data_IF_931622043557
#
_entry.id   IF_931622043557
#
_cell.length_a   1.000
_cell.length_b   1.000
_cell.length_c   1.000
_cell.angle_alpha   90.00
_cell.angle_beta   90.00
_cell.angle_gamma   90.00
#
_symmetry.space_group_name_H-M   'P 1'
#
loop_
_entity.id
_entity.type
_entity.pdbx_description
1 polymer ?
#
# COMPACT_ATOMS: atom_id res chain seq x y z
N UNK A 1 23.31 -2.94 25.79
CA UNK A 1 24.50 -3.06 26.55
C UNK A 1 25.67 -3.56 26.75
N UNK A 2 26.69 -3.04 27.10
CA UNK A 2 27.68 -3.01 26.95
C UNK A 2 28.16 -4.33 27.17
N UNK A 3 29.52 -5.47 26.77
CA UNK A 3 29.73 -6.66 27.24
C UNK A 3 30.45 -6.13 28.69
N UNK A 4 30.56 -5.69 28.95
CA UNK A 4 31.39 -4.79 30.66
C UNK A 4 30.27 -4.74 31.61
N UNK A 5 29.21 -4.44 31.41
CA UNK A 5 27.54 -4.34 32.04
C UNK A 5 27.31 -5.82 32.59
N UNK A 6 27.12 -6.56 31.17
CA UNK A 6 26.63 -7.94 31.64
C UNK A 6 28.04 -8.66 33.03
N UNK A 7 28.87 -8.62 32.33
CA UNK A 7 30.01 -9.34 33.05
C UNK A 7 29.78 -8.37 34.55
N UNK A 8 29.88 -7.50 34.95
CA UNK A 8 29.56 -6.72 36.20
C UNK A 8 28.38 -7.58 37.18
N UNK A 9 27.16 -7.70 35.84
CA UNK A 9 25.80 -8.08 37.01
C UNK A 9 26.41 -9.98 37.01
N UNK A 10 26.68 -10.37 35.78
CA UNK A 10 27.30 -12.33 36.26
C UNK A 10 28.77 -12.03 37.26
N UNK A 11 28.79 -10.97 37.91
CA UNK A 11 30.03 -10.93 38.97
C UNK A 11 29.62 -10.56 40.16
N UNK A 12 28.43 -9.88 40.47
CA UNK A 12 27.60 -9.04 41.72
C UNK A 12 26.66 -10.68 41.77
N UNK A 13 26.13 -11.52 40.54
CA UNK A 13 25.40 -12.63 40.72
C UNK A 13 25.78 -14.42 41.20
N UNK A 14 27.41 -13.84 41.09
CA UNK A 14 28.03 -14.85 41.16
C UNK A 14 28.60 -14.75 42.93
N UNK A 15 29.28 -13.49 43.35
CA UNK A 15 29.00 -13.11 44.67
C UNK A 15 28.15 -13.56 45.50
N UNK A 16 26.60 -13.19 44.97
CA UNK A 16 25.44 -13.95 45.98
C UNK A 16 25.45 -14.82 46.19
N UNK A 17 25.66 -15.44 45.08
CA UNK A 17 25.86 -17.29 44.79
C UNK A 17 26.55 -17.82 45.99
N UNK A 18 27.69 -17.29 45.50
CA UNK A 18 28.87 -17.77 47.07
C UNK A 18 28.63 -17.35 48.33
N UNK A 19 28.01 -16.49 48.54
CA UNK A 19 27.40 -16.00 49.81
C UNK A 19 26.25 -16.67 50.63
N UNK A 20 25.54 -17.35 49.51
CA UNK A 20 23.94 -17.67 49.74
C UNK A 20 24.77 -19.36 50.60
N UNK A 21 26.05 -19.57 49.65
CA UNK A 21 26.67 -21.38 49.13
C UNK A 21 27.09 -20.83 51.02
N UNK A 22 27.85 -20.06 51.32
CA UNK A 22 29.00 -20.22 52.56
C UNK A 22 27.78 -19.98 53.60
N UNK A 23 26.55 -19.51 53.53
CA UNK A 23 25.14 -19.27 54.57
C UNK A 23 24.28 -20.67 54.41
N UNK A 24 24.10 -21.54 53.36
CA UNK A 24 23.80 -23.03 53.62
C UNK A 24 24.79 -23.99 54.35
N UNK A 25 26.56 -23.72 53.73
CA UNK A 25 27.49 -24.77 54.71
C UNK A 25 27.65 -24.02 56.32
N UNK A 26 27.03 -22.97 56.67
CA UNK A 26 27.21 -22.61 58.01
C UNK A 26 25.80 -23.29 58.76
N UNK A 27 24.53 -23.32 58.07
CA UNK A 27 23.54 -23.79 58.85
C UNK A 27 23.66 -25.50 58.66
N UNK A 28 24.37 -25.75 57.66
CA UNK A 28 24.55 -27.46 57.47
C UNK A 28 25.53 -27.59 58.76
N UNK A 29 26.58 -26.88 59.19
CA UNK A 29 27.03 -26.96 60.54
C UNK A 29 27.05 -27.41 61.46
N UNK A 30 25.54 -26.05 61.73
CA UNK A 30 24.99 -26.03 62.93
C UNK A 30 24.47 -26.98 63.22
N UNK A 31 23.59 -27.64 61.99
CA UNK A 31 22.65 -28.95 61.46
C UNK A 31 23.18 -30.03 62.10
N UNK A 32 24.53 -30.60 61.75
CA UNK A 32 25.45 -31.14 62.51
C UNK A 32 26.15 -31.12 63.83
N UNK A 33 26.10 -29.72 64.46
CA UNK A 33 26.62 -29.79 65.55
C UNK A 33 24.90 -29.81 66.73
N UNK A 34 23.95 -29.41 65.86
CA UNK A 34 22.72 -29.49 66.72
C UNK A 34 22.36 -31.06 66.83
N UNK A 35 22.33 -32.03 65.69
CA UNK A 35 21.80 -33.31 65.85
C UNK A 35 23.08 -34.51 66.49
N UNK A 36 24.45 -33.58 66.99
CA UNK A 36 25.08 -34.71 67.93
C UNK A 36 24.83 -34.04 69.07
N UNK A 37 24.41 -33.01 69.76
CA UNK A 37 23.92 -32.55 71.09
C UNK A 37 22.42 -33.56 71.36
N UNK A 38 21.70 -33.45 70.46
CA UNK A 38 20.56 -33.84 70.64
C UNK A 38 20.95 -35.79 70.57
N UNK A 39 21.93 -35.82 70.17
CA UNK A 39 22.14 -37.66 70.13
C UNK A 39 22.55 -37.62 71.41
N UNK A 40 23.39 -36.56 72.02
CA UNK A 40 24.29 -37.28 73.48
C UNK A 40 23.51 -36.85 74.63
N UNK A 41 22.32 -36.35 74.47
CA UNK A 41 21.46 -35.64 75.33
C UNK A 41 20.14 -37.09 75.57
N UNK A 42 19.75 -37.33 74.35
CA UNK A 42 18.69 -38.61 74.79
C UNK A 42 19.79 -40.07 75.01
N UNK A 43 20.81 -39.98 74.82
CA UNK A 43 22.19 -41.09 75.22
C UNK A 43 21.88 -40.78 77.05
N UNK A 44 22.21 -39.75 77.48
CA UNK A 44 22.03 -39.09 78.71
C UNK A 44 21.06 -39.61 79.83
N UNK A 45 19.30 -39.39 78.58
CA UNK A 45 18.08 -39.35 79.42
C UNK A 45 18.08 -40.92 79.62
N UNK A 46 18.16 -41.76 78.01
CA UNK A 46 18.33 -43.15 78.49
C UNK A 46 18.84 -43.84 79.61
N UNK A 47 20.58 -43.47 79.65
CA UNK A 47 21.38 -43.60 81.34
C UNK A 47 20.58 -43.23 82.85
N UNK A 48 19.93 -42.29 82.36
CA UNK A 48 19.90 -41.51 83.88
C UNK A 48 18.24 -42.39 84.22
N UNK A 49 17.26 -42.73 82.80
CA UNK A 49 15.80 -43.87 83.10
C UNK A 49 16.22 -44.76 83.78
N UNK A 50 17.60 -45.63 83.06
CA UNK A 50 18.48 -47.07 83.47
C UNK A 50 18.19 -47.23 85.09
N UNK A 51 19.39 -45.71 85.18
CA UNK A 51 19.84 -45.70 86.86
C UNK A 51 18.16 -45.43 87.77
N UNK A 52 17.58 -44.64 87.43
CA UNK A 52 16.30 -44.56 88.21
C UNK A 52 15.41 -45.83 88.32
N UNK A 53 15.34 -46.61 87.42
CA UNK A 53 14.75 -48.18 87.02
C UNK A 53 15.14 -48.96 88.05
N UNK A 54 16.82 -48.96 87.76
CA UNK A 54 17.28 -50.02 88.80
C UNK A 54 17.52 -49.37 90.43
N UNK A 55 17.49 -48.10 90.81
CA UNK A 55 16.89 -48.23 92.14
C UNK A 55 15.43 -47.98 92.77
N UNK A 56 14.64 -47.66 91.66
CA UNK A 56 13.74 -48.65 92.40
C UNK A 56 13.09 -49.92 92.53
N UNK A 57 14.11 -50.68 91.69
CA UNK A 57 13.83 -52.43 92.14
C UNK A 57 14.62 -52.35 93.50
N UNK A 58 15.54 -52.15 93.67
CA UNK A 58 16.40 -51.95 95.21
C UNK A 58 15.34 -51.47 96.47
N UNK A 59 14.63 -50.76 96.21
CA UNK A 59 13.72 -50.00 97.24
C UNK A 59 13.59 -50.96 97.76
N UNK A 60 12.35 -51.54 97.39
CA UNK A 60 11.29 -52.61 98.04
C UNK A 60 11.69 -54.03 98.97
N UNK A 61 13.11 -54.47 98.05
CA UNK A 61 13.71 -55.30 99.59
C UNK A 61 14.25 -54.71 100.44
N UNK A 62 15.02 -53.69 100.57
CA UNK A 62 15.25 -52.72 101.40
C UNK A 62 14.11 -52.54 102.28
N UNK A 63 13.09 -51.70 102.28
CA UNK A 63 11.87 -51.50 102.96
C UNK A 63 11.57 -53.05 103.83
N UNK A 64 11.87 -54.04 103.19
CA UNK A 64 11.29 -55.46 103.88
C UNK A 64 12.30 -55.76 104.84
N UNK A 65 13.70 -55.32 104.47
CA UNK A 65 15.03 -55.45 105.53
C UNK A 65 14.98 -55.04 106.63
N UNK A 66 14.51 -53.80 106.58
CA UNK A 66 14.17 -52.63 107.90
C UNK A 66 13.11 -53.53 108.56
N UNK A 67 11.75 -53.27 107.76
CA UNK A 67 10.55 -53.94 108.80
C UNK A 67 11.54 -55.05 109.93
N UNK A 68 11.64 -56.31 109.02
CA UNK A 68 12.65 -57.50 109.91
C UNK A 68 13.63 -57.23 110.75
N UNK A 69 14.13 -56.25 110.57
CA UNK A 69 15.20 -55.64 111.90
C UNK A 69 14.44 -54.62 112.64
N UNK A 70 13.55 -54.11 112.08
CA UNK A 70 12.60 -53.25 113.53
C UNK A 70 11.55 -54.23 114.16
N UNK A 71 11.28 -55.57 113.89
CA UNK A 71 10.78 -56.37 114.64
C UNK A 71 11.69 -57.12 115.17
N UNK A 72 13.13 -57.52 115.17
CA UNK A 72 13.91 -57.87 115.60
C UNK A 72 14.59 -57.06 117.02
N UNK A 73 14.64 -55.81 116.79
CA UNK A 73 15.00 -54.86 117.87
C UNK A 73 13.90 -55.31 118.96
N UNK A 74 12.50 -54.94 118.66
CA UNK A 74 11.37 -55.45 119.47
C UNK A 74 11.42 -56.25 120.20
N UNK A 75 11.66 -57.23 119.57
CA UNK A 75 11.68 -58.92 120.68
C UNK A 75 12.87 -58.62 121.06
N UNK A 76 13.75 -58.07 121.24
CA UNK A 76 15.47 -58.67 122.13
C UNK A 76 15.04 -56.84 122.96
N UNK A 77 14.53 -56.05 122.84
CA UNK A 77 13.99 -55.42 123.92
C UNK A 77 13.19 -56.06 124.72
N UNK A 78 11.50 -56.61 124.31
CA UNK A 78 11.06 -57.35 125.50
C UNK A 78 11.74 -58.23 126.64
N UNK A 79 12.31 -59.04 125.51
CA UNK A 79 13.73 -60.35 126.23
C UNK A 79 14.63 -59.09 127.13
N UNK A 80 15.41 -58.29 127.00
CA UNK A 80 15.52 -57.55 127.95
C UNK A 80 15.12 -56.26 128.91
N UNK A 81 13.80 -56.38 128.53
CA UNK A 81 12.68 -56.30 129.79
C UNK A 81 12.60 -57.08 130.64
N UNK A 82 12.33 -58.38 129.94
CA UNK A 82 12.08 -59.36 131.07
C UNK A 82 13.04 -59.86 131.86
N UNK A 83 14.54 -60.18 131.09
CA UNK A 83 15.33 -60.43 132.37
C UNK A 83 15.72 -59.22 133.17
N UNK A 84 15.59 -57.94 132.93
CA UNK A 84 15.30 -56.87 134.10
C UNK A 84 14.64 -57.05 134.86
N UNK A 85 13.33 -57.42 134.62
CA UNK A 85 11.96 -57.53 135.85
C UNK A 85 12.17 -59.10 136.20
N UNK A 86 13.24 -60.06 135.91
CA UNK A 86 13.04 -61.30 136.56
C UNK A 86 14.59 -60.41 137.94
N UNK A 87 15.73 -59.74 137.50
CA UNK A 87 16.54 -59.34 138.39
C UNK A 87 16.14 -58.29 139.40
N UNK A 88 15.96 -59.49 140.54
CA UNK A 88 15.27 -58.76 141.41
C UNK A 88 13.82 -58.88 142.20
N UNK A 89 13.37 -60.48 141.64
CA UNK A 89 12.46 -60.85 142.16
C UNK A 89 12.47 -62.03 143.05
N UNK A 90 12.43 -62.34 144.14
CA UNK A 90 12.36 -63.06 145.30
C UNK A 90 11.07 -64.22 144.60
N UNK A 91 12.57 -65.89 144.65
CA UNK A 91 11.74 -66.97 143.90
C UNK A 91 10.39 -67.51 145.34
N UNK A 92 9.43 -66.69 145.44
CA UNK A 92 8.23 -67.29 146.15
C UNK A 92 7.41 -68.42 145.05
N UNK A 93 7.66 -69.78 145.78
CA UNK A 93 7.14 -71.21 145.33
C UNK A 93 5.61 -71.21 145.51
N UNK A 94 4.69 -70.39 145.53
CA UNK A 94 3.22 -69.70 145.74
C UNK A 94 3.06 -68.31 145.13
N UNK A 95 2.31 -68.08 144.68
CA UNK A 95 1.78 -67.26 144.52
C UNK A 95 0.77 -66.01 145.30
N UNK A 96 1.43 -64.90 145.79
CA UNK A 96 0.85 -63.97 146.59
C UNK A 96 -0.61 -63.95 146.38
N UNK A 97 -1.50 -63.38 147.60
CA UNK A 97 -3.11 -63.55 146.95
C UNK A 97 -3.20 -61.99 146.00
N UNK A 98 -2.46 -61.21 145.72
CA UNK A 98 -2.59 -60.38 145.04
C UNK A 98 -2.08 -60.16 143.72
N UNK A 99 -1.12 -61.88 143.37
CA UNK A 99 -0.64 -61.90 142.03
C UNK A 99 -1.56 -62.87 141.28
N UNK A 100 -2.29 -63.91 142.68
CA UNK A 100 -3.23 -64.78 141.95
C UNK A 100 -4.47 -63.46 141.33
N UNK A 101 -4.91 -62.60 142.40
CA UNK A 101 -6.03 -61.67 141.64
C UNK A 101 -5.25 -60.70 140.14
N UNK A 102 -4.32 -60.94 140.05
CA UNK A 102 -3.53 -59.76 139.06
C UNK A 102 -3.35 -61.37 137.79
N UNK A 103 -2.87 -62.08 138.11
CA UNK A 103 -3.23 -63.22 136.81
C UNK A 103 -4.72 -63.81 136.81
N UNK A 104 -5.65 -63.87 137.64
CA UNK A 104 -6.97 -64.01 137.15
C UNK A 104 -7.68 -62.74 136.57
N UNK A 105 -7.29 -61.33 136.52
CA UNK A 105 -7.30 -60.23 135.72
C UNK A 105 -6.40 -60.26 134.43
N UNK A 106 -4.99 -60.69 134.96
CA UNK A 106 -4.79 -60.61 133.18
C UNK A 106 -5.06 -62.07 132.29
N UNK A 107 -5.71 -63.32 133.16
CA UNK A 107 -6.34 -64.28 132.22
C UNK A 107 -7.52 -63.78 131.94
N UNK A 108 -8.70 -62.64 132.38
CA UNK A 108 -9.80 -62.35 131.69
C UNK A 108 -9.14 -61.15 130.74
N UNK A 109 -8.43 -60.37 130.92
CA UNK A 109 -7.38 -59.71 129.91
C UNK A 109 -7.27 -60.26 128.45
N UNK A 110 -6.48 -61.68 128.63
CA UNK A 110 -6.01 -61.99 127.60
C UNK A 110 -7.00 -62.70 126.91
N UNK A 111 -7.99 -63.30 127.71
CA UNK A 111 -9.61 -63.58 126.92
C UNK A 111 -9.86 -62.82 126.13
N UNK A 112 -10.34 -61.63 126.51
CA UNK A 112 -10.85 -60.59 125.81
C UNK A 112 -9.75 -60.47 124.75
N UNK A 113 -8.87 -60.04 124.69
CA UNK A 113 -8.02 -59.74 123.80
C UNK A 113 -7.66 -60.57 123.00
N UNK A 114 -7.47 -62.34 123.49
CA UNK A 114 -7.54 -63.02 122.51
C UNK A 114 -8.75 -63.05 121.45
N UNK A 115 -10.16 -62.91 122.04
CA UNK A 115 -11.13 -62.72 121.48
C UNK A 115 -11.80 -61.84 120.12
N UNK A 116 -10.59 -60.16 120.76
CA UNK A 116 -10.38 -59.58 119.55
C UNK A 116 -9.69 -59.21 118.76
N UNK A 117 -8.48 -60.34 119.30
CA UNK A 117 -7.81 -60.92 117.79
C UNK A 117 -8.26 -61.72 117.23
N UNK A 118 -9.05 -62.45 117.42
CA UNK A 118 -9.75 -63.52 116.77
C UNK A 118 -10.54 -62.85 115.50
N UNK A 119 -11.50 -61.76 116.13
CA UNK A 119 -12.05 -61.01 115.33
C UNK A 119 -11.42 -60.28 114.33
N UNK A 120 -10.70 -59.41 114.80
CA UNK A 120 -9.53 -58.45 113.86
C UNK A 120 -8.96 -59.59 112.88
N UNK A 121 -8.46 -60.74 113.43
CA UNK A 121 -7.75 -61.86 112.35
C UNK A 121 -8.86 -62.44 111.00
N UNK A 122 -10.22 -62.26 111.80
CA UNK A 122 -11.64 -63.00 110.56
C UNK A 122 -12.00 -61.75 109.64
N UNK A 123 -11.87 -60.63 110.30
CA UNK A 123 -11.77 -59.10 109.67
C UNK A 123 -10.72 -59.11 108.44
N UNK A 124 -9.46 -59.27 109.15
CA UNK A 124 -8.56 -58.95 108.20
C UNK A 124 -8.35 -59.83 107.01
N UNK A 125 -8.75 -61.06 107.40
CA UNK A 125 -8.94 -62.55 106.57
C UNK A 125 -10.12 -62.32 105.21
N UNK A 126 -11.01 -61.88 105.85
CA UNK A 126 -12.18 -61.50 104.48
C UNK A 126 -11.82 -59.81 103.93
N UNK A 127 -11.14 -59.18 104.34
CA UNK A 127 -10.53 -58.37 103.56
C UNK A 127 -9.69 -58.47 102.85
N UNK A 128 -8.42 -59.05 102.93
CA UNK A 128 -7.53 -60.07 102.52
C UNK A 128 -8.09 -60.49 101.20
N UNK A 129 -8.66 -61.31 101.40
CA UNK A 129 -9.64 -62.08 100.52
C UNK A 129 -10.27 -61.35 99.02
N UNK A 130 -11.34 -60.28 100.06
CA UNK A 130 -11.83 -59.00 99.18
C UNK A 130 -10.58 -58.42 98.22
N UNK A 131 -9.54 -57.81 98.84
CA UNK A 131 -8.45 -57.49 98.00
C UNK A 131 -7.62 -58.28 96.78
N UNK A 132 -7.75 -59.59 97.60
CA UNK A 132 -7.01 -60.47 96.12
C UNK A 132 -7.84 -60.67 95.16
N UNK A 133 -9.23 -60.92 95.23
CA UNK A 133 -10.18 -60.86 94.57
C UNK A 133 -10.32 -59.80 93.63
N UNK A 134 -9.86 -58.05 94.26
CA UNK A 134 -10.04 -56.75 93.22
C UNK A 134 -8.39 -56.77 92.87
N UNK A 135 -7.22 -57.29 93.13
CA UNK A 135 -6.01 -57.30 92.61
C UNK A 135 -6.23 -58.46 91.54
N UNK A 136 -6.51 -59.60 91.29
CA UNK A 136 -6.68 -60.20 90.59
C UNK A 136 -7.71 -60.09 89.06
N UNK A 137 -8.81 -59.04 89.65
CA UNK A 137 -9.90 -58.45 88.64
C UNK A 137 -9.14 -57.64 88.27
N UNK A 138 -8.36 -56.63 88.34
CA UNK A 138 -7.80 -55.31 88.36
C UNK A 138 -6.25 -56.06 87.25
N UNK A 139 -5.54 -57.04 87.48
CA UNK A 139 -4.52 -57.55 86.87
C UNK A 139 -5.01 -58.30 85.89
N UNK A 140 -5.70 -59.67 85.45
CA UNK A 140 -5.96 -60.46 85.04
C UNK A 140 -7.24 -59.92 83.93
N UNK A 141 -8.03 -58.88 84.49
CA UNK A 141 -9.14 -58.38 83.19
C UNK A 141 -8.73 -57.03 82.64
N UNK A 142 -8.95 -55.72 83.72
CA UNK A 142 -8.66 -55.04 83.61
C UNK A 142 -7.34 -53.84 83.00
N UNK A 143 -6.08 -54.36 83.46
CA UNK A 143 -4.63 -54.50 82.87
C UNK A 143 -4.66 -54.71 81.61
N UNK A 144 -4.94 -55.93 81.30
CA UNK A 144 -5.44 -56.94 79.89
C UNK A 144 -6.07 -56.27 79.14
N UNK A 145 -7.16 -55.79 79.38
CA UNK A 145 -8.13 -54.88 78.07
C UNK A 145 -7.35 -53.76 78.30
N UNK A 146 -7.04 -52.94 79.51
CA UNK A 146 -6.65 -51.57 79.16
C UNK A 146 -5.29 -51.42 77.54
N UNK A 147 -4.59 -52.81 77.91
CA UNK A 147 -3.10 -53.30 77.50
C UNK A 147 -3.51 -53.27 75.74
N UNK A 148 -4.76 -54.34 75.75
CA UNK A 148 -5.06 -54.52 74.64
C UNK A 148 -5.47 -53.47 73.74
N UNK A 149 -6.09 -52.72 74.20
CA UNK A 149 -7.43 -51.55 74.19
C UNK A 149 -5.95 -50.47 73.44
N UNK A 150 -5.04 -50.26 74.24
CA UNK A 150 -3.96 -49.58 73.76
C UNK A 150 -3.01 -50.18 72.40
N UNK A 151 -3.05 -51.16 72.41
CA UNK A 151 -2.30 -51.46 71.34
C UNK A 151 -2.97 -51.67 70.17
N UNK A 152 -4.38 -51.77 69.77
CA UNK A 152 -4.82 -51.66 69.08
C UNK A 152 -5.17 -49.99 68.51
N UNK A 153 -5.40 -49.10 69.84
CA UNK A 153 -5.33 -47.75 69.24
C UNK A 153 -4.23 -47.29 68.55
N UNK A 154 -2.68 -47.53 69.07
CA UNK A 154 -1.57 -47.66 68.61
C UNK A 154 -1.05 -48.04 67.08
N UNK A 155 -1.68 -49.24 66.77
CA UNK A 155 -1.48 -49.66 65.41
C UNK A 155 -2.38 -48.98 64.53
N UNK A 156 -3.81 -48.95 64.90
CA UNK A 156 -4.68 -48.18 64.52
C UNK A 156 -4.55 -46.89 63.63
N UNK A 157 -3.99 -45.82 64.79
CA UNK A 157 -3.27 -44.45 64.76
C UNK A 157 -2.22 -44.24 64.25
N UNK A 158 -1.53 -45.31 63.55
CA UNK A 158 -0.05 -45.08 63.49
C UNK A 158 -0.20 -45.32 61.63
N UNK A 159 -0.74 -47.05 61.70
CA UNK A 159 -1.31 -46.99 60.34
C UNK A 159 -2.24 -46.28 59.25
N UNK A 160 -2.82 -45.64 60.16
CA UNK A 160 -4.36 -45.03 59.38
C UNK A 160 -3.29 -43.49 59.04
N UNK A 161 -2.89 -42.97 59.98
CA UNK A 161 -1.80 -41.83 59.40
C UNK A 161 -0.52 -41.71 58.73
N UNK A 162 -0.11 -43.24 59.14
CA UNK A 162 1.10 -43.57 57.69
C UNK A 162 0.25 -43.61 56.34
N UNK A 163 -0.91 -44.12 56.44
CA UNK A 163 -1.69 -44.15 55.14
C UNK A 163 -2.11 -43.11 54.57
N UNK A 164 -2.57 -42.35 55.19
CA UNK A 164 -3.51 -41.07 54.81
C UNK A 164 -1.89 -39.81 54.32
N UNK A 165 -0.98 -39.63 55.12
CA UNK A 165 0.14 -39.63 54.68
C UNK A 165 0.89 -39.86 53.95
N UNK A 166 1.38 -41.05 53.58
CA UNK A 166 1.65 -41.48 52.09
C UNK A 166 0.49 -41.10 50.95
N UNK A 167 -0.45 -41.08 51.47
CA UNK A 167 -1.70 -40.69 50.27
C UNK A 167 -1.41 -39.44 49.79
N UNK A 168 -0.96 -38.63 51.04
CA UNK A 168 -1.06 -37.06 50.70
C UNK A 168 0.10 -36.84 50.05
N UNK A 169 1.65 -37.35 50.53
CA UNK A 169 2.63 -37.28 49.74
C UNK A 169 2.36 -37.52 48.15
N UNK A 170 1.75 -38.73 48.11
CA UNK A 170 1.73 -39.04 46.47
C UNK A 170 0.57 -38.17 45.85
N UNK A 171 -0.37 -37.44 46.24
CA UNK A 171 -1.27 -36.40 45.72
C UNK A 171 -0.19 -35.21 45.65
N UNK A 172 0.51 -34.93 46.89
CA UNK A 172 1.35 -33.48 46.51
C UNK A 172 2.47 -33.97 45.43
N UNK A 173 2.78 -35.07 45.24
CA UNK A 173 4.11 -35.25 44.68
C UNK A 173 3.12 -35.06 42.90
N UNK A 174 1.79 -36.11 42.70
CA UNK A 174 1.49 -35.79 41.52
C UNK A 174 1.17 -34.15 41.31
N UNK A 175 0.82 -33.28 42.06
CA UNK A 175 0.83 -31.68 41.68
C UNK A 175 1.51 -31.34 41.11
N UNK A 176 3.02 -31.46 42.44
CA UNK A 176 4.52 -31.20 41.84
C UNK A 176 4.48 -31.64 40.74
N UNK A 177 4.46 -32.31 39.93
CA UNK A 177 4.32 -33.04 38.53
C UNK A 177 3.43 -31.79 37.81
N UNK A 178 2.72 -32.31 37.81
CA UNK A 178 1.46 -31.52 37.06
C UNK A 178 1.74 -29.85 37.29
N UNK A 179 2.34 -29.32 37.99
CA UNK A 179 2.80 -28.09 38.13
C UNK A 179 3.98 -27.65 37.07
N UNK A 180 5.05 -28.88 36.88
CA UNK A 180 6.12 -28.69 36.40
C UNK A 180 5.90 -28.76 35.20
N UNK A 181 4.82 -29.78 34.37
CA UNK A 181 4.32 -29.52 33.27
C UNK A 181 4.11 -28.47 32.80
N UNK A 182 2.97 -27.98 34.02
CA UNK A 182 2.58 -26.46 33.34
C UNK A 182 3.51 -25.29 33.14
N UNK A 183 4.18 -25.58 34.39
CA UNK A 183 5.63 -24.18 34.07
C UNK A 183 6.26 -24.50 32.71
N UNK A 184 6.66 -26.04 32.88
CA UNK A 184 7.61 -26.17 31.46
C UNK A 184 6.76 -25.35 29.82
N UNK A 185 5.53 -25.57 30.26
CA UNK A 185 4.27 -25.22 29.21
C UNK A 185 3.94 -23.69 29.10
N UNK A 186 4.23 -23.16 29.59
CA UNK A 186 4.41 -22.13 29.75
C UNK A 186 5.47 -21.23 29.42
N UNK A 187 6.77 -21.81 29.59
CA UNK A 187 8.19 -21.54 29.11
C UNK A 187 8.52 -21.35 27.83
N UNK A 188 7.79 -22.50 27.06
CA UNK A 188 7.76 -22.82 25.97
C UNK A 188 6.48 -22.46 24.81
N UNK A 189 5.85 -21.46 25.94
CA UNK A 189 4.60 -20.75 25.23
C UNK A 189 5.20 -18.94 24.96
N UNK A 190 5.97 -18.67 26.29
CA UNK A 190 6.59 -18.04 26.31
C UNK A 190 7.82 -17.75 24.81
N UNK A 191 8.60 -18.73 25.14
CA UNK A 191 9.24 -18.94 23.64
C UNK A 191 8.79 -18.27 22.42
N UNK A 192 8.04 -19.04 22.10
CA UNK A 192 6.68 -18.95 20.69
C UNK A 192 6.01 -17.80 20.92
N UNK A 193 5.74 -17.19 21.94
CA UNK A 193 5.39 -16.00 21.74
C UNK A 193 6.51 -14.62 21.33
N UNK A 194 7.49 -14.85 22.16
CA UNK A 194 8.55 -14.02 21.19
C UNK A 194 9.23 -14.15 19.89
N UNK A 195 9.02 -15.10 19.32
CA UNK A 195 9.51 -15.70 18.21
C UNK A 195 8.26 -14.84 17.24
N UNK A 196 7.02 -15.33 17.27
CA UNK A 196 5.88 -14.01 16.91
C UNK A 196 6.56 -13.22 16.92
N UNK A 197 6.55 -12.13 17.76
CA UNK A 197 6.68 -10.74 18.15
C UNK A 197 7.66 -10.37 17.30
N UNK A 198 9.47 -10.80 17.44
CA UNK A 198 10.13 -11.07 16.50
C UNK A 198 10.31 -11.12 14.66
N UNK A 199 8.95 -11.97 14.73
CA UNK A 199 8.55 -12.10 13.58
C UNK A 199 7.79 -10.61 12.74
N UNK A 200 6.59 -10.29 13.77
CA UNK A 200 5.36 -9.20 13.91
C UNK A 200 6.26 -7.91 13.40
N UNK A 201 7.65 -7.86 14.20
CA UNK A 201 8.48 -6.68 13.87
C UNK A 201 9.28 -6.71 12.87
N UNK A 202 9.44 -7.84 12.61
CA UNK A 202 10.24 -7.99 10.82
C UNK A 202 9.31 -7.81 9.74
N UNK A 203 8.32 -8.21 9.84
CA UNK A 203 6.94 -8.21 8.92
C UNK A 203 6.60 -7.34 8.89
N UNK A 204 6.30 -5.66 9.90
CA UNK A 204 6.03 -4.63 9.84
C UNK A 204 7.39 -3.65 9.14
N UNK A 205 8.66 -3.67 9.65
CA UNK A 205 9.45 -3.35 8.76
C UNK A 205 9.60 -3.70 7.67
N UNK A 206 9.40 -4.83 7.47
CA UNK A 206 9.55 -4.77 5.32
C UNK A 206 7.85 -4.44 5.08
N UNK A 207 6.70 -3.97 5.71
CA UNK A 207 5.31 -3.52 5.02
C UNK A 207 6.02 -1.73 4.77
N UNK A 208 6.65 -1.39 6.66
CA UNK A 208 7.27 0.17 6.30
C UNK A 208 7.90 0.41 5.11
N UNK A 209 8.87 -0.50 4.88
CA UNK A 209 9.93 -0.23 3.77
C UNK A 209 9.20 -0.44 2.12
N UNK A 210 8.30 -0.98 2.21
CA UNK A 210 7.52 -1.15 0.63
C UNK A 210 6.24 -0.07 0.66
N UNK A 211 6.19 0.24 1.38
CA UNK A 211 4.87 1.38 1.82
C UNK A 211 6.01 2.91 1.08
N UNK A 212 7.37 3.26 1.63
CA UNK A 212 8.08 4.15 1.39
C UNK A 212 8.03 4.00 -0.13
N UNK A 213 8.61 2.73 -0.19
CA UNK A 213 8.77 2.50 -1.88
C UNK A 213 8.07 2.70 -2.78
N UNK A 214 6.78 2.63 -2.36
CA UNK A 214 5.82 2.72 -3.30
C UNK A 214 5.22 3.97 -3.36
N UNK A 215 5.56 4.84 -2.20
CA UNK A 215 5.08 5.97 -1.99
C UNK A 215 6.34 6.98 -3.37
N UNK A 216 7.43 6.53 -2.99
CA UNK A 216 8.56 6.75 -3.86
C UNK A 216 8.06 6.58 -5.51
N UNK A 217 7.52 5.45 -5.79
CA UNK A 217 7.18 5.15 -7.06
C UNK A 217 6.27 5.90 -7.47
N UNK A 218 5.04 6.38 -6.82
CA UNK A 218 4.06 7.07 -7.42
C UNK A 218 4.36 8.49 -7.39
N UNK A 219 5.40 9.40 -6.65
CA UNK A 219 6.31 10.57 -6.83
C UNK A 219 6.55 10.37 -8.41
N UNK A 220 7.35 9.44 -8.88
CA UNK A 220 7.72 9.25 -9.91
C UNK A 220 7.44 9.28 -11.10
N UNK A 221 6.12 8.67 -11.00
CA UNK A 221 4.89 8.16 -11.74
C UNK A 221 4.29 9.60 -12.22
N UNK A 222 4.16 10.41 -10.78
CA UNK A 222 3.47 11.91 -11.28
C UNK A 222 4.08 12.90 -11.94
N UNK A 223 5.70 12.62 -11.81
CA UNK A 223 6.17 13.38 -12.31
C UNK A 223 6.57 13.24 -13.71
N UNK A 224 7.05 11.73 -14.22
CA UNK A 224 6.70 11.28 -15.47
C UNK A 224 5.29 11.53 -16.32
N UNK A 225 4.39 11.46 -15.79
CA UNK A 225 2.73 12.01 -16.46
C UNK A 225 2.68 13.56 -16.43
N UNK A 226 3.47 14.41 -15.23
CA UNK A 226 3.69 15.59 -15.66
C UNK A 226 4.34 16.24 -16.66
N UNK A 227 5.27 15.41 -16.95
CA UNK A 227 6.88 15.39 -18.11
C UNK A 227 5.94 14.95 -19.39
N UNK A 228 5.34 13.78 -19.56
CA UNK A 228 4.07 13.62 -20.79
C UNK A 228 3.12 14.47 -21.17
N UNK A 229 2.38 14.88 -20.13
CA UNK A 229 1.65 16.04 -20.54
C UNK A 229 1.97 17.30 -21.29
N UNK A 230 3.17 17.73 -20.60
CA UNK A 230 4.35 19.17 -21.48
C UNK A 230 4.78 18.51 -22.57
N UNK A 231 4.88 17.19 -22.83
CA UNK A 231 6.04 16.74 -24.17
C UNK A 231 4.22 16.78 -25.04
N UNK A 232 3.24 16.08 -24.98
CA UNK A 232 1.92 16.15 -25.76
C UNK A 232 1.56 17.20 -25.86
N UNK A 233 1.54 18.20 -24.92
CA UNK A 233 1.14 19.84 -25.34
C UNK A 233 2.12 20.48 -26.24
N UNK A 234 3.39 20.14 -26.53
CA UNK A 234 4.31 20.44 -27.17
C UNK A 234 4.43 19.81 -28.73
N UNK A 235 4.18 19.16 -28.83
CA UNK A 235 3.49 17.67 -29.79
C UNK A 235 2.20 18.45 -30.34
N UNK A 236 1.62 18.39 -29.95
CA UNK A 236 -0.05 19.58 -30.08
C UNK A 236 0.64 20.80 -30.83
N UNK A 237 0.83 21.62 -30.77
CA UNK A 237 1.08 22.74 -30.42
C UNK A 237 2.23 22.67 -32.02
N UNK A 238 3.16 21.90 -32.44
CA UNK A 238 3.90 21.78 -33.11
C UNK A 238 3.28 21.16 -34.32
N UNK A 239 2.36 20.14 -34.02
CA UNK A 239 1.46 19.55 -35.14
C UNK A 239 0.80 20.77 -35.82
N UNK A 240 0.52 21.73 -34.95
CA UNK A 240 -0.83 22.40 -35.41
C UNK A 240 -0.02 23.47 -36.25
N UNK A 241 1.17 23.90 -35.96
CA UNK A 241 1.78 24.74 -37.07
C UNK A 241 2.25 24.09 -38.02
N UNK A 242 2.82 22.88 -38.12
CA UNK A 242 2.76 21.83 -39.05
C UNK A 242 1.87 21.83 -40.13
N UNK A 243 0.45 21.73 -39.38
CA UNK A 243 -0.68 22.27 -40.34
C UNK A 243 -0.66 23.00 -40.94
N UNK A 244 -1.03 24.05 -40.39
CA UNK A 244 -0.95 25.83 -40.78
C UNK A 244 0.04 25.78 -42.14
N UNK A 245 1.41 25.53 -41.69
CA UNK A 245 2.94 25.63 -42.98
C UNK A 245 2.24 24.90 -43.89
N UNK A 246 1.37 23.23 -43.89
CA UNK A 246 1.37 22.85 -45.35
C UNK A 246 -0.32 23.18 -45.79
N UNK A 247 -0.80 24.00 -44.81
CA UNK A 247 -2.24 24.74 -45.21
C UNK A 247 -1.99 25.70 -46.57
N UNK A 248 -0.05 26.87 -45.78
CA UNK A 248 0.01 27.83 -46.41
C UNK A 248 0.17 27.56 -47.51
N UNK A 249 1.31 26.13 -47.41
CA UNK A 249 1.90 24.98 -49.06
C UNK A 249 0.93 24.89 -49.69
N UNK A 250 -0.06 25.00 -49.46
CA UNK A 250 -0.92 24.44 -50.34
C UNK A 250 -2.10 25.46 -51.21
N UNK A 251 -2.16 26.80 -50.31
CA UNK A 251 -2.67 27.94 -50.99
C UNK A 251 -2.24 28.33 -51.54
N UNK A 252 -0.78 28.08 -51.76
CA UNK A 252 0.27 28.70 -52.77
C UNK A 252 0.24 28.71 -54.26
N UNK A 253 -0.50 27.32 -54.36
CA UNK A 253 -0.79 26.55 -55.55
C UNK A 253 -0.07 25.54 -56.36
N UNK A 254 0.11 25.27 -57.60
CA UNK A 254 0.95 24.33 -57.95
C UNK A 254 2.29 25.39 -58.58
N UNK A 255 3.17 24.70 -58.12
CA UNK A 255 4.63 25.23 -57.97
C UNK A 255 4.99 24.50 -59.59
N UNK A 256 5.90 25.43 -60.68
CA UNK A 256 6.09 24.43 -61.40
C UNK A 256 7.35 23.87 -61.38
N UNK A 257 7.27 22.43 -61.74
CA UNK A 257 8.57 21.39 -61.59
C UNK A 257 9.58 21.56 -61.93
N UNK A 258 10.10 22.85 -62.36
CA UNK A 258 11.67 23.24 -62.61
C UNK A 258 11.89 24.18 -61.17
N UNK A 259 11.17 24.72 -60.42
CA UNK A 259 11.02 25.00 -59.31
C UNK A 259 11.55 23.90 -58.00
N UNK A 260 11.20 22.96 -57.98
CA UNK A 260 11.59 22.03 -57.23
C UNK A 260 12.95 20.94 -57.28
N UNK A 261 13.44 20.97 -58.37
CA UNK A 261 14.94 20.70 -59.31
C UNK A 261 16.13 21.80 -59.05
N UNK A 262 15.54 23.18 -58.82
CA UNK A 262 16.77 23.91 -59.26
C UNK A 262 16.65 24.17 -57.14
N UNK A 263 16.42 23.81 -56.37
CA UNK A 263 15.91 24.71 -54.91
C UNK A 263 16.33 23.38 -53.87
N UNK A 264 16.65 21.91 -54.40
CA UNK A 264 16.24 20.81 -54.04
C UNK A 264 17.59 20.65 -52.37
N UNK A 265 18.69 21.30 -52.74
CA UNK A 265 20.00 21.25 -52.40
C UNK A 265 20.37 22.11 -51.70
N UNK A 266 19.76 23.16 -51.19
CA UNK A 266 20.00 24.27 -50.67
C UNK A 266 19.18 24.31 -49.06
N UNK A 267 20.34 25.01 -48.34
CA UNK A 267 19.75 24.56 -46.51
C UNK A 267 18.72 26.51 -46.08
N UNK A 268 18.31 25.54 -45.27
CA UNK A 268 17.08 26.44 -44.76
C UNK A 268 17.77 28.32 -44.88
N UNK A 269 18.85 28.58 -44.00
CA UNK A 269 19.69 29.37 -44.34
C UNK A 269 19.91 30.19 -45.43
N UNK A 270 20.48 29.66 -46.36
CA UNK A 270 20.68 29.40 -48.00
C UNK A 270 19.29 30.32 -49.07
N UNK A 271 18.26 29.16 -48.91
CA UNK A 271 16.72 29.76 -49.15
C UNK A 271 16.47 31.17 -48.58
N UNK A 272 15.98 31.48 -47.11
CA UNK A 272 16.07 32.60 -46.45
C UNK A 272 16.76 33.94 -47.36
N UNK A 273 17.96 33.39 -47.71
CA UNK A 273 18.60 34.61 -48.29
C UNK A 273 18.30 35.47 -49.77
N UNK A 274 18.01 34.12 -50.32
CA UNK A 274 17.70 34.15 -52.02
C UNK A 274 16.36 34.56 -51.77
N UNK A 275 15.36 34.32 -50.88
CA UNK A 275 13.55 34.56 -50.83
C UNK A 275 14.12 35.85 -50.36
N UNK A 276 14.87 36.80 -49.26
CA UNK A 276 15.05 37.78 -48.85
C UNK A 276 15.56 39.01 -51.06
N UNK A 277 16.53 38.08 -51.50
CA UNK A 277 17.38 38.99 -52.76
C UNK A 277 16.17 39.10 -53.65
N UNK A 278 15.25 38.03 -53.82
CA UNK A 278 14.02 37.69 -54.37
C UNK A 278 12.88 38.56 -54.26
N UNK A 279 12.78 39.03 -53.01
CA UNK A 279 11.73 40.06 -52.26
C UNK A 279 12.38 41.14 -52.90
N UNK A 280 13.15 42.03 -52.51
CA UNK A 280 14.08 43.07 -53.02
C UNK A 280 13.68 43.14 -54.24
N UNK A 281 14.19 42.55 -55.11
CA UNK A 281 14.49 42.68 -56.55
C UNK A 281 12.72 42.36 -57.12
N UNK A 282 11.54 41.70 -56.50
CA UNK A 282 10.10 41.81 -56.85
C UNK A 282 9.82 43.57 -56.02
N UNK A 283 10.31 43.93 -55.50
CA UNK A 283 10.01 45.09 -55.08
C UNK A 283 10.48 46.48 -56.04
N UNK A 284 11.30 45.97 -56.71
CA UNK A 284 11.67 47.03 -58.02
C UNK A 284 10.59 46.91 -59.05
N UNK A 285 9.86 46.21 -59.18
CA UNK A 285 8.24 45.72 -60.13
C UNK A 285 7.03 46.09 -59.39
N UNK A 286 7.18 46.62 -58.14
CA UNK A 286 5.79 47.07 -57.31
C UNK A 286 4.62 47.78 -58.42
N UNK A 287 5.58 49.07 -59.42
CA UNK A 287 4.30 49.79 -60.43
C UNK A 287 4.65 49.31 -61.61
N UNK A 288 4.57 48.09 -61.60
CA UNK A 288 3.92 47.58 -62.92
C UNK A 288 2.73 47.03 -63.68
N UNK A 289 2.12 47.69 -64.27
CA UNK A 289 0.45 47.44 -64.92
C UNK A 289 0.12 46.13 -65.08
N UNK A 290 -0.28 45.53 -63.96
CA UNK A 290 -0.60 44.23 -64.16
C UNK A 290 -1.90 43.70 -65.57
N UNK A 291 -2.49 44.46 -65.92
CA UNK A 291 -3.85 44.55 -66.85
C UNK A 291 -3.09 45.26 -68.54
N UNK A 292 -1.73 45.18 -68.38
CA UNK A 292 -0.43 45.53 -69.47
C UNK A 292 -1.12 44.33 -70.64
N UNK A 293 -1.14 42.82 -70.32
CA UNK A 293 -1.27 42.03 -71.10
C UNK A 293 -2.67 42.01 -71.42
N UNK A 294 -3.51 42.11 -70.96
CA UNK A 294 -4.95 42.40 -71.03
C UNK A 294 -5.42 43.49 -72.02
N UNK A 295 -4.99 44.80 -71.67
CA UNK A 295 -5.05 45.76 -72.87
C UNK A 295 -4.34 45.42 -73.66
N UNK A 296 -3.31 44.87 -73.97
CA UNK A 296 -2.57 44.78 -75.09
C UNK A 296 -3.30 43.84 -76.07
N UNK A 297 -3.67 42.56 -75.76
CA UNK A 297 -4.24 41.98 -76.18
C UNK A 297 -5.27 42.25 -77.09
N UNK A 298 -6.17 43.05 -75.90
CA UNK A 298 -7.43 43.73 -76.40
C UNK A 298 -7.02 44.79 -77.63
N UNK A 299 -6.28 45.63 -77.51
CA UNK A 299 -5.81 46.54 -78.20
C UNK A 299 -5.42 46.38 -79.42
N UNK A 300 -4.61 45.31 -79.41
CA UNK A 300 -4.11 44.03 -80.98
C UNK A 300 -5.24 43.91 -81.80
N UNK A 301 -6.19 43.41 -81.41
CA UNK A 301 -7.49 42.50 -81.93
C UNK A 301 -8.48 43.64 -81.83
N UNK A 302 -8.28 44.72 -81.45
CA UNK A 302 -8.99 46.27 -81.78
C UNK A 302 -8.04 46.99 -83.18
N UNK A 303 -6.94 47.11 -82.90
CA UNK A 303 -6.30 47.05 -84.20
C UNK A 303 -6.25 46.08 -85.58
N UNK A 304 -6.23 45.03 -85.22
CA UNK A 304 -6.84 44.10 -86.40
C UNK A 304 -8.36 44.53 -87.15
N UNK A 305 -8.86 44.39 -86.29
CA UNK A 305 -10.50 44.61 -87.07
C UNK A 305 -10.94 46.14 -87.44
N UNK A 306 -9.93 47.13 -86.92
CA UNK A 306 -10.19 48.17 -87.75
C UNK A 306 -9.42 48.38 -89.19
N UNK A 307 -7.99 47.54 -88.65
CA UNK A 307 -7.51 47.52 -90.21
C UNK A 307 -8.16 46.86 -91.44
N UNK A 308 -9.14 45.70 -90.85
CA UNK A 308 -9.70 44.96 -92.08
C UNK A 308 -10.71 46.09 -92.16
N UNK A 309 -11.14 46.81 -91.60
CA UNK A 309 -12.39 47.83 -91.68
C UNK A 309 -12.00 48.47 -92.71
N UNK A 310 -10.66 49.43 -92.52
CA UNK A 310 -10.01 50.26 -93.18
C UNK A 310 -9.90 49.35 -95.08
N UNK A 311 -9.37 48.46 -95.00
CA UNK A 311 -9.17 47.25 -96.45
C UNK A 311 -10.31 47.83 -96.84
N UNK A 312 -11.57 47.11 -96.38
CA UNK A 312 -13.15 46.97 -97.14
C UNK A 312 -13.36 48.30 -97.17
N UNK A 313 -13.11 49.30 -96.74
CA UNK A 313 -13.93 50.98 -96.81
C UNK A 313 -12.82 50.98 -98.65
N UNK A 314 -11.68 51.36 -98.48
CA UNK A 314 -11.14 50.98 -99.72
C UNK A 314 -10.95 50.32 -100.65
N UNK A 315 -11.57 49.33 -100.32
CA UNK A 315 -12.30 48.60 -101.63
C UNK A 315 -13.59 48.91 -102.15
N UNK A 316 -14.09 49.25 -100.90
CA UNK A 316 -15.66 50.13 -101.51
C UNK A 316 -15.51 51.36 -102.06
N UNK A 317 -14.53 52.31 -101.72
CA UNK A 317 -13.94 53.27 -102.44
C UNK A 317 -13.84 53.23 -103.69
N UNK A 318 -13.02 52.28 -104.11
CA UNK A 318 -12.78 52.05 -105.23
C UNK A 318 -13.57 51.03 -106.59
N UNK A 319 -14.48 50.30 -106.03
CA UNK A 319 -15.66 50.01 -106.40
C UNK A 319 -16.60 50.80 -106.75
N UNK A 320 -17.05 51.97 -106.11
CA UNK A 320 -17.93 53.28 -106.32
C UNK A 320 -17.64 53.90 -107.43
N UNK A 321 -16.02 54.19 -107.35
CA UNK A 321 -15.17 54.75 -108.54
C UNK A 321 -15.42 54.24 -109.69
N UNK A 322 -15.18 52.95 -110.24
CA UNK A 322 -15.41 52.42 -111.03
C UNK A 322 -16.67 52.32 -111.52
N UNK A 323 -17.78 52.11 -110.52
CA UNK A 323 -19.17 52.32 -110.74
C UNK A 323 -19.72 53.52 -111.36
N UNK A 324 -18.99 54.58 -110.60
CA UNK A 324 -19.31 55.88 -111.23
C UNK A 324 -18.33 56.08 -112.51
N UNK A 325 -17.67 55.78 -112.96
CA UNK A 325 -16.78 55.61 -114.19
C UNK A 325 -18.00 54.72 -115.37
N UNK A 326 -18.72 53.52 -115.37
CA UNK A 326 -19.28 53.15 -115.92
C UNK A 326 -20.49 53.71 -115.99
N UNK A 327 -21.41 54.65 -115.04
CA UNK A 327 -22.49 54.76 -115.17
C UNK A 327 -22.59 56.48 -116.09
N UNK A 328 -21.11 57.07 -115.83
CA UNK A 328 -20.79 58.58 -116.73
C UNK A 328 -20.31 58.07 -118.02
N UNK A 329 -19.72 56.41 -118.81
CA UNK A 329 -19.84 56.02 -119.96
C UNK A 329 -20.93 55.92 -120.48
N UNK A 330 -21.75 55.39 -119.62
CA UNK A 330 -23.36 54.59 -120.47
C UNK A 330 -24.09 56.15 -120.77
N UNK A 331 -23.89 57.12 -119.51
CA UNK A 331 -24.46 58.13 -118.99
C UNK A 331 -24.65 58.75 -120.94
N UNK A 332 -23.42 59.31 -121.12
CA UNK A 332 -22.34 59.57 -122.49
C UNK A 332 -23.17 58.98 -123.55
N UNK A 333 -23.08 57.56 -123.93
CA UNK A 333 -23.98 56.77 -124.99
C UNK A 333 -25.11 56.98 -124.70
N UNK A 334 -26.14 57.06 -124.16
CA UNK A 334 -27.17 57.24 -124.22
C UNK A 334 -27.55 58.57 -124.51
N UNK A 335 -26.80 59.42 -123.95
CA UNK A 335 -27.05 61.14 -124.92
C UNK A 335 -26.69 60.99 -126.31
N UNK A 336 -25.58 60.39 -126.54
CA UNK A 336 -25.38 60.54 -128.07
C UNK A 336 -26.50 59.47 -129.29
N UNK A 337 -26.92 58.27 -128.11
CA UNK A 337 -27.75 57.91 -129.22
C UNK A 337 -29.32 58.03 -129.55
N UNK A 338 -29.73 59.16 -127.98
CA UNK A 338 -30.85 59.66 -128.15
C UNK A 338 -30.27 61.29 -129.16
N UNK A 339 -29.82 61.77 -128.77
CA UNK A 339 -28.87 62.64 -129.87
C UNK A 339 -29.05 62.33 -131.75
N UNK A 340 -28.45 61.00 -131.92
CA UNK A 340 -28.61 60.91 -133.24
C UNK A 340 -29.81 60.49 -133.66
N UNK A 341 -30.70 59.86 -132.42
CA UNK A 341 -32.52 59.28 -132.98
C UNK A 341 -33.14 60.60 -133.38
N UNK A 342 -32.87 61.63 -132.49
CA UNK A 342 -33.65 63.11 -132.47
C UNK A 342 -33.07 64.10 -133.51
N UNK A 343 -32.05 64.15 -133.84
CA UNK A 343 -31.26 64.42 -135.50
C UNK A 343 -31.78 63.63 -136.47
N UNK A 344 -32.03 62.56 -136.41
CA UNK A 344 -32.27 61.55 -138.00
C UNK A 344 -33.80 62.24 -138.07
N UNK A 345 -34.82 61.98 -136.62
CA UNK A 345 -36.46 62.62 -136.81
C UNK A 345 -36.31 63.69 -137.22
N UNK A 346 -35.51 64.50 -136.75
CA UNK A 346 -35.91 66.02 -137.11
C UNK A 346 -35.41 66.25 -138.77
N UNK A 347 -33.95 65.52 -138.88
CA UNK A 347 -34.12 65.38 -140.78
C UNK A 347 -34.98 65.40 -141.05
N UNK A 348 -36.01 64.09 -141.15
CA UNK A 348 -37.00 63.71 -141.67
C UNK A 348 -38.26 64.22 -141.52
N UNK A 349 -38.20 64.90 -140.34
CA UNK A 349 -39.88 66.03 -140.21
C UNK A 349 -39.88 67.04 -140.88
N UNK A 350 -38.43 67.48 -140.97
CA UNK A 350 -38.17 68.74 -141.40
C UNK A 350 -38.12 68.55 -143.12
N UNK A 351 -37.48 67.44 -143.75
CA UNK A 351 -37.81 67.13 -144.60
C UNK A 351 -38.99 67.22 -145.25
N UNK A 352 -40.14 66.60 -144.87
CA UNK A 352 -41.96 66.47 -144.74
C UNK A 352 -42.30 67.77 -145.13
N UNK A 353 -41.58 68.80 -144.01
CA UNK A 353 -42.45 70.15 -144.19
C UNK A 353 -41.92 70.90 -145.22
N UNK A 354 -40.78 70.95 -145.55
CA UNK A 354 -39.76 71.84 -146.89
C UNK A 354 -39.43 70.24 -148.02
N UNK A 355 -40.22 70.22 -148.89
CA UNK A 355 -39.59 69.42 -149.68
C UNK A 355 -38.34 69.53 -150.04
N UNK A 356 -38.00 70.59 -150.22
CA UNK A 356 -36.62 71.42 -150.91
C UNK A 356 -35.83 71.92 -149.84
N UNK A 357 -35.31 71.26 -148.45
CA UNK A 357 -35.10 71.92 -147.65
C UNK A 357 -34.01 70.70 -146.77
N UNK A 358 -32.68 70.43 -146.26
CA UNK A 358 -31.88 69.83 -145.68
C UNK A 358 -31.74 70.64 -144.08
N UNK A 359 -32.19 69.67 -142.92
CA UNK A 359 -32.47 70.38 -141.39
C UNK A 359 -31.17 69.34 -140.95
N UNK A 360 -30.37 69.92 -139.88
CA UNK A 360 -29.28 68.97 -138.91
C UNK A 360 -29.48 69.50 -137.46
N UNK A 361 -29.21 68.94 -136.51
CA UNK A 361 -28.83 69.21 -135.48
C UNK A 361 -27.64 68.79 -135.33
N UNK A 362 -26.68 69.92 -134.48
CA UNK A 362 -25.38 69.52 -134.02
C UNK A 362 -25.09 69.85 -132.60
N UNK A 363 -24.42 68.67 -131.98
CA UNK A 363 -24.31 68.91 -130.74
C UNK A 363 -22.98 70.60 -130.43
N UNK A 364 -23.28 71.27 -129.62
CA UNK A 364 -22.15 72.56 -129.49
C UNK A 364 -21.59 72.31 -127.86
N UNK A 365 -20.23 71.85 -128.00
CA UNK A 365 -19.45 71.69 -126.98
C UNK A 365 -19.02 73.05 -126.94
N UNK A 366 -18.68 73.04 -125.41
CA UNK A 366 -18.18 74.72 -124.51
C UNK A 366 -16.45 74.94 -125.70
N UNK A 367 -15.95 74.29 -125.97
CA UNK A 367 -14.59 74.45 -126.35
C UNK A 367 -14.70 74.84 -128.41
N UNK A 368 -14.82 76.08 -129.10
CA UNK A 368 -14.34 76.18 -130.73
C UNK A 368 -13.37 76.02 -130.80
N UNK A 369 -12.41 74.96 -130.91
CA UNK A 369 -11.26 74.97 -132.26
C UNK A 369 -10.80 73.70 -132.56
N UNK A 370 -11.00 73.49 -133.86
CA UNK A 370 -10.25 72.36 -134.75
C UNK A 370 -9.19 72.35 -134.42
N UNK A 371 -8.78 70.76 -133.22
CA UNK A 371 -8.20 70.10 -133.95
C UNK A 371 -8.22 68.80 -133.26
N UNK A 372 -9.21 67.67 -133.36
CA UNK A 372 -9.29 66.56 -132.98
C UNK A 372 -8.04 65.80 -133.56
N UNK A 373 -7.09 65.36 -132.31
CA UNK A 373 -6.15 64.04 -132.83
C UNK A 373 -6.61 63.16 -132.47
N UNK A 374 -7.24 62.18 -132.30
CA UNK A 374 -7.57 60.65 -131.75
C UNK A 374 -6.68 60.00 -131.53
N UNK A 375 -6.11 59.93 -130.54
CA UNK A 375 -4.86 59.53 -130.08
C UNK A 375 -5.14 59.02 -128.08
N UNK A 376 -5.78 59.33 -127.57
CA UNK A 376 -6.27 59.27 -125.85
C UNK A 376 -7.54 58.06 -125.67
N UNK A 377 -7.89 57.03 -125.09
CA UNK A 377 -9.12 56.83 -124.65
C UNK A 377 -9.80 57.20 -123.55
N UNK A 378 -8.48 57.98 -122.58
CA UNK A 378 -9.02 58.45 -121.47
C UNK A 378 -10.17 59.67 -121.09
N UNK A 379 -9.71 60.63 -122.40
CA UNK A 379 -10.68 61.57 -122.85
C UNK A 379 -12.40 61.86 -122.86
N UNK A 380 -13.08 60.51 -123.14
CA UNK A 380 -14.22 60.08 -123.37
C UNK A 380 -15.00 61.09 -121.94
N UNK A 381 -14.67 60.65 -121.08
CA UNK A 381 -15.33 60.88 -119.83
C UNK A 381 -15.84 62.03 -119.67
N UNK A 382 -14.85 63.08 -119.85
CA UNK A 382 -15.16 64.63 -119.24
C UNK A 382 -16.35 65.37 -120.45
N UNK A 383 -16.79 64.44 -121.54
CA UNK A 383 -16.86 65.16 -122.53
C UNK A 383 -18.91 65.37 -122.54
N UNK A 384 -19.43 64.83 -121.96
CA UNK A 384 -20.78 65.05 -121.17
C UNK A 384 -20.78 66.42 -120.51
N UNK A 385 -19.85 67.02 -119.72
CA UNK A 385 -20.19 67.75 -119.14
C UNK A 385 -19.62 69.35 -120.09
N UNK A 386 -18.81 69.02 -120.66
CA UNK A 386 -19.10 69.82 -121.80
C UNK A 386 -20.23 70.67 -122.82
N UNK A 387 -20.79 69.72 -122.76
CA UNK A 387 -22.07 70.08 -123.53
C UNK A 387 -23.23 71.30 -122.95
N UNK A 388 -22.62 72.30 -123.84
CA UNK A 388 -23.26 73.51 -123.54
C UNK A 388 -24.87 73.48 -124.31
N UNK A 389 -24.64 73.16 -125.49
CA UNK A 389 -26.40 73.12 -126.27
C UNK A 389 -26.16 72.14 -127.27
N UNK A 390 -27.60 72.58 -128.14
CA UNK A 390 -27.82 71.76 -129.49
C UNK A 390 -28.00 73.00 -130.33
N UNK A 391 -27.49 73.29 -131.18
CA UNK A 391 -27.21 74.25 -132.34
C UNK A 391 -28.47 73.44 -133.70
N UNK A 392 -29.52 74.36 -134.41
CA UNK A 392 -30.37 73.82 -135.19
C UNK A 392 -29.06 74.65 -136.31
N UNK A 393 -28.79 73.64 -137.74
CA UNK A 393 -28.67 73.94 -139.08
C UNK A 393 -29.58 73.55 -139.85
N UNK A 394 -29.89 74.53 -140.54
CA UNK A 394 -31.31 74.48 -141.42
C UNK A 394 -30.89 74.82 -142.76
N UNK A 395 -31.19 74.77 -143.88
CA UNK A 395 -31.05 75.04 -145.57
C UNK A 395 -32.45 74.53 -146.03
N UNK A 396 -33.01 75.79 -146.70
CA UNK A 396 -33.93 75.73 -147.00
C UNK A 396 -33.56 76.04 -148.72
N UNK A 397 -33.47 75.25 -149.82
CA UNK A 397 -33.15 75.92 -150.83
C UNK A 397 -34.15 76.42 -151.74
N UNK A 398 -34.17 77.53 -152.03
CA UNK A 398 -34.67 78.30 -152.70
C UNK A 398 -33.79 79.20 -153.79
N UNK A 399 -33.37 78.64 -154.96
CA UNK A 399 -32.36 79.08 -155.84
C UNK A 399 -32.33 80.82 -156.03
N UNK A 400 -31.23 81.19 -155.16
CA UNK A 400 -30.67 82.39 -155.53
C UNK A 400 -29.09 81.64 -155.10
#
# INVERSE_FOLDING_TARGET
MTLGEIQRKVNEKMSAVEKIQMEIDKVDNDLRVYKQQHRNLTEKKRYASEQLHAMGRNREPKKGQLLNLRNRVRELRAQLEGYQAQIGSEFLSQLSRNEQAECERLQREILERKQKLDQVSKERSVLETTKQKLENQLTTNLLRKRDSLNAKISDIAVDEKRHNLQAESAELNSVIQRLNEIVRRIAELDESLTEYDESAEKLNRELEDVQEQQKDLEAQLADFSKQADIIFTKQSTLQSKREESVKKIRELGSLPTDAFSKYQGLSSKQLDKKLAECMQELKKYENVNKKALDQFVQAASQKEDLTKRMEEQQKSQKSIEELLQVLDTRKYEAIQLTFKQVSKNFAEVFQKLVPNGTGALVIQTKDKDDTFDASQPDQALHIVESFVGVGIKVSFDGTS
#
